data_IF_602308583655
#
_entry.id   IF_602308583655
#
_cell.length_a   1.000
_cell.length_b   1.000
_cell.length_c   1.000
_cell.angle_alpha   90.00
_cell.angle_beta   90.00
_cell.angle_gamma   90.00
#
_symmetry.space_group_name_H-M   'P 1'
#
loop_
_entity.id
_entity.type
_entity.pdbx_description
1 polymer ?
#
# COMPACT_ATOMS: atom_id res chain seq x y z
N UNK A 1 -13.02 -25.70 -4.76
CA UNK A 1 -12.92 -25.19 -5.89
C UNK A 1 -12.80 -23.84 -5.02
N UNK A 2 -12.12 -22.77 -4.71
CA UNK A 2 -12.39 -21.96 -4.12
C UNK A 2 -12.10 -20.49 -4.53
N UNK A 3 -13.17 -19.83 -5.13
CA UNK A 3 -12.98 -18.34 -5.83
C UNK A 3 -13.07 -17.49 -4.24
N UNK A 4 -12.08 -16.25 -4.48
CA UNK A 4 -11.55 -15.63 -3.22
C UNK A 4 -11.76 -14.09 -4.00
N UNK A 5 -13.29 -14.04 -3.59
CA UNK A 5 -13.38 -12.67 -3.39
C UNK A 5 -13.13 -11.20 -3.97
N UNK A 6 -13.71 -11.21 -4.75
CA UNK A 6 -14.33 -10.06 -5.08
C UNK A 6 -15.37 -8.92 -4.28
N UNK A 7 -14.28 -8.05 -3.31
CA UNK A 7 -15.14 -7.19 -2.16
C UNK A 7 -14.84 -6.00 -3.27
N UNK A 8 -15.81 -5.62 -3.71
CA UNK A 8 -16.09 -4.14 -4.46
C UNK A 8 -15.35 -3.38 -4.37
N UNK A 9 -14.10 -3.26 -5.55
CA UNK A 9 -13.01 -2.15 -5.45
C UNK A 9 -13.80 -1.20 -6.38
N UNK A 10 -15.37 -0.60 -5.64
CA UNK A 10 -15.99 0.62 -6.99
C UNK A 10 -15.84 1.93 -6.25
N UNK A 11 -15.10 1.79 -5.68
CA UNK A 11 -14.71 3.57 -5.65
C UNK A 11 -13.19 4.21 -5.66
N UNK A 12 -12.36 3.41 -6.22
CA UNK A 12 -10.96 4.09 -6.83
C UNK A 12 -11.21 4.94 -8.10
N UNK A 13 -12.02 6.33 -7.99
CA UNK A 13 -11.77 7.09 -8.62
C UNK A 13 -10.77 7.74 -8.37
N UNK A 14 -10.09 7.67 -9.20
CA UNK A 14 -8.60 8.77 -9.57
C UNK A 14 -7.17 7.83 -9.19
N UNK A 15 -7.27 6.78 -10.37
CA UNK A 15 -5.84 6.27 -10.59
C UNK A 15 -4.72 7.40 -11.27
N UNK A 16 -3.90 7.59 -10.57
CA UNK A 16 -3.08 8.44 -11.73
C UNK A 16 -1.76 7.97 -11.40
N UNK A 17 -1.11 7.37 -12.80
CA UNK A 17 0.23 6.89 -13.05
C UNK A 17 0.90 6.27 -12.73
N UNK A 18 1.36 4.87 -13.43
CA UNK A 18 1.57 4.06 -13.52
C UNK A 18 3.44 4.03 -13.85
N UNK A 19 4.24 4.66 -12.99
CA UNK A 19 5.41 4.50 -12.93
C UNK A 19 6.27 4.40 -11.36
N UNK A 20 5.30 5.62 -10.97
CA UNK A 20 5.66 5.75 -9.13
C UNK A 20 5.14 5.04 -7.78
N UNK A 21 4.10 4.13 -8.30
CA UNK A 21 2.59 4.38 -6.89
C UNK A 21 1.71 4.83 -7.91
N UNK A 22 0.59 4.02 -6.10
CA UNK A 22 -0.62 5.06 -6.51
C UNK A 22 -0.71 5.81 -5.42
N UNK A 23 -2.06 6.51 -5.10
CA UNK A 23 -2.62 7.42 -4.21
C UNK A 23 -3.64 6.71 -3.76
N UNK A 24 -3.86 6.33 -2.61
CA UNK A 24 -5.50 6.08 -2.43
C UNK A 24 -5.93 6.83 -1.53
N UNK A 25 -7.22 7.59 -1.46
CA UNK A 25 -7.89 8.39 -0.69
C UNK A 25 -8.86 7.34 -0.12
N UNK A 26 -9.08 7.88 0.81
CA UNK A 26 -9.82 6.98 2.06
C UNK A 26 -10.44 7.62 3.08
N UNK A 27 -11.36 7.05 4.17
CA UNK A 27 -11.49 8.27 5.19
C UNK A 27 -11.02 8.24 6.32
N UNK A 28 -11.31 9.41 7.00
CA UNK A 28 -10.62 9.54 7.89
C UNK A 28 -10.12 8.46 9.10
N UNK A 29 -8.73 8.60 9.47
CA UNK A 29 -8.50 7.38 10.01
C UNK A 29 -8.56 6.18 9.44
N UNK A 30 -8.42 5.49 8.54
CA UNK A 30 -8.89 4.28 7.90
C UNK A 30 -7.33 3.81 8.06
N UNK A 31 -7.25 2.30 8.09
CA UNK A 31 -5.82 1.86 8.25
C UNK A 31 -5.33 1.06 6.88
N UNK A 32 -4.06 1.11 7.22
CA UNK A 32 -3.19 0.22 5.73
C UNK A 32 -3.33 -0.76 6.07
N UNK A 33 -4.08 -2.18 5.37
CA UNK A 33 -3.89 -3.19 4.87
C UNK A 33 -2.81 -4.25 4.44
N UNK A 34 -2.51 -5.30 5.04
CA UNK A 34 -1.54 -5.92 4.15
C UNK A 34 -2.87 -6.29 2.90
N UNK A 35 -1.64 -6.36 1.52
CA UNK A 35 -2.38 -7.12 0.46
C UNK A 35 -2.77 -8.45 0.27
N UNK A 36 -1.59 -8.68 1.05
CA UNK A 36 -1.75 -10.17 1.10
C UNK A 36 -0.69 -10.88 2.20
N UNK A 37 -0.46 -12.06 2.31
CA UNK A 37 0.67 -12.88 3.09
C UNK A 37 1.78 -12.69 3.06
N UNK A 38 2.61 -12.21 3.84
CA UNK A 38 3.89 -11.79 4.24
C UNK A 38 4.83 -11.53 5.08
N UNK A 39 6.32 -11.08 4.60
CA UNK A 39 6.85 -10.48 5.70
C UNK A 39 7.43 -9.22 5.60
N UNK A 40 7.30 -8.43 7.39
CA UNK A 40 7.51 -6.78 6.86
C UNK A 40 9.11 -6.92 6.78
N UNK A 41 9.93 -6.25 5.73
CA UNK A 41 11.30 -6.30 5.76
C UNK A 41 11.90 -4.69 6.47
N UNK A 42 10.63 -3.79 6.10
CA UNK A 42 11.46 -2.67 6.64
C UNK A 42 10.36 -1.76 7.08
N UNK A 43 10.25 -0.89 8.25
CA UNK A 43 9.90 -0.10 8.63
C UNK A 43 10.81 1.14 9.04
N UNK A 44 10.26 2.54 8.03
CA UNK A 44 11.25 4.04 8.60
C UNK A 44 10.22 4.85 8.29
N UNK A 45 10.67 6.36 8.79
CA UNK A 45 10.01 7.18 8.15
C UNK A 45 11.02 8.05 7.18
N UNK A 46 10.13 8.63 6.42
CA UNK A 46 10.88 9.93 5.56
C UNK A 46 10.34 10.83 5.29
N UNK A 47 11.16 12.08 5.39
CA UNK A 47 10.34 13.50 5.66
C UNK A 47 9.53 13.43 3.95
N UNK A 48 8.36 14.25 4.64
CA UNK A 48 7.14 14.28 3.22
C UNK A 48 6.62 13.37 3.24
N UNK A 49 6.64 12.02 3.39
CA UNK A 49 5.84 10.71 3.53
C UNK A 49 5.64 9.90 5.06
N UNK A 50 6.26 10.62 5.82
CA UNK A 50 5.22 10.55 7.58
C UNK A 50 6.09 8.85 7.96
N UNK A 51 5.48 7.71 8.16
CA UNK A 51 5.86 6.54 7.97
C UNK A 51 5.09 5.77 7.01
N UNK A 52 6.51 4.40 6.62
CA UNK A 52 6.25 3.75 5.76
C UNK A 52 6.37 2.16 6.13
N UNK A 53 5.85 1.43 5.61
CA UNK A 53 5.88 -0.26 5.50
C UNK A 53 6.29 -0.80 4.27
N UNK A 54 7.15 -1.59 4.52
CA UNK A 54 7.63 -2.32 3.35
C UNK A 54 7.20 -3.89 3.56
N UNK A 55 6.46 -4.45 2.93
CA UNK A 55 6.22 -6.23 3.11
C UNK A 55 6.40 -6.78 1.36
N UNK A 56 7.28 -8.26 2.19
CA UNK A 56 7.17 -9.15 1.13
C UNK A 56 6.45 -9.90 1.19
N UNK A 57 6.13 -10.36 -0.09
CA UNK A 57 4.49 -11.14 -0.44
C UNK A 57 5.90 -12.08 -1.68
N UNK A 58 6.53 -13.36 -1.08
CA UNK A 58 7.50 -13.91 -2.08
C UNK A 58 7.96 -12.98 -3.23
N UNK A 59 8.31 -13.09 -4.27
CA UNK A 59 9.01 -12.35 -5.57
C UNK A 59 8.18 -10.85 -5.03
N UNK A 60 6.91 -10.58 -4.54
CA UNK A 60 7.09 -9.38 -4.66
C UNK A 60 6.83 -8.42 -3.49
N UNK A 61 7.15 -7.26 -3.43
CA UNK A 61 7.06 -6.00 -2.05
C UNK A 61 6.31 -4.98 -2.81
N UNK A 62 5.54 -4.53 -1.35
CA UNK A 62 4.28 -3.58 -1.22
C UNK A 62 4.85 -2.78 -0.45
N UNK A 63 4.50 -1.72 -0.91
CA UNK A 63 5.16 -0.45 0.19
C UNK A 63 3.68 0.58 0.76
N UNK A 64 3.69 0.89 1.68
CA UNK A 64 2.66 1.29 2.29
C UNK A 64 3.32 2.70 2.94
N UNK A 65 2.74 3.93 2.73
CA UNK A 65 3.66 5.32 3.21
C UNK A 65 2.52 6.00 3.48
N UNK A 66 2.86 6.83 4.22
CA UNK A 66 2.05 8.49 4.67
C UNK A 66 1.48 7.69 6.01
N UNK A 67 2.13 6.65 6.79
CA UNK A 67 0.95 6.02 8.02
C UNK A 67 1.99 7.39 8.82
N UNK A 68 0.53 7.45 10.06
CA UNK A 68 0.21 8.77 10.97
C UNK A 68 1.47 7.38 12.36
N UNK A 69 0.94 6.02 12.43
CA UNK A 69 1.67 4.80 13.22
C UNK A 69 1.43 3.96 12.59
N UNK A 70 2.51 2.96 13.10
CA UNK A 70 2.76 1.75 13.07
C UNK A 70 2.30 0.82 13.92
N UNK A 71 1.65 -0.36 13.47
CA UNK A 71 1.19 -1.75 14.85
C UNK A 71 2.67 -2.99 14.10
N UNK A 72 3.45 -2.75 13.13
CA UNK A 72 4.10 -3.86 12.72
C UNK A 72 5.69 -3.50 12.73
N UNK A 73 6.80 -4.69 12.76
CA UNK A 73 7.76 -3.87 12.73
C UNK A 73 8.37 -5.05 12.06
N UNK A 74 9.85 -4.40 11.50
CA UNK A 74 11.04 -5.53 10.56
C UNK A 74 11.07 -7.08 10.98
N UNK A 75 10.39 -7.94 10.60
CA UNK A 75 10.49 -9.31 10.84
C UNK A 75 9.18 -9.83 11.05
N UNK A 76 8.46 -9.11 11.00
CA UNK A 76 6.87 -9.45 11.40
C UNK A 76 6.03 -10.19 10.21
N UNK A 77 5.45 -11.34 10.46
CA UNK A 77 4.67 -12.13 9.92
C UNK A 77 3.16 -11.26 9.51
N UNK A 78 3.13 -11.26 7.94
CA UNK A 78 1.61 -10.69 8.08
C UNK A 78 0.58 -11.47 7.59
N UNK A 79 -0.63 -11.28 7.42
CA UNK A 79 -1.68 -11.89 6.99
C UNK A 79 -2.48 -10.91 5.92
N UNK A 80 -3.09 -11.88 4.91
CA UNK A 80 -4.13 -10.64 4.41
C UNK A 80 -5.13 -9.91 5.32
N UNK A 81 -5.66 -8.67 4.72
CA UNK A 81 -5.97 -7.78 5.74
C UNK A 81 -5.50 -7.23 7.26
N UNK A 82 -4.29 -7.97 7.52
CA UNK A 82 -3.84 -7.25 8.72
C UNK A 82 -3.48 -6.22 8.70
N UNK A 83 -4.07 -5.22 10.11
CA UNK A 83 -3.92 -3.77 9.57
C UNK A 83 -1.89 -3.41 9.87
N UNK A 84 -1.27 -2.92 9.22
CA UNK A 84 0.29 -2.30 9.40
C UNK A 84 0.17 -1.28 9.96
N UNK A 85 -0.99 -0.10 10.01
CA UNK A 85 -1.16 1.00 10.79
C UNK A 85 -1.71 2.04 10.10
N UNK A 86 -2.03 3.11 11.19
CA UNK A 86 -3.08 4.17 10.58
C UNK A 86 -2.49 4.99 9.55
N UNK A 87 -3.13 5.37 8.28
CA UNK A 87 -3.01 6.35 7.62
C UNK A 87 -3.10 7.52 8.28
N UNK A 88 -2.35 8.50 7.83
CA UNK A 88 -2.45 9.98 8.26
C UNK A 88 -3.62 10.95 7.41
N UNK A 89 -4.00 12.02 8.32
CA UNK A 89 -5.09 12.26 8.36
C UNK A 89 -4.76 13.93 7.80
N UNK A 90 -4.47 14.70 6.93
CA UNK A 90 -4.46 16.32 6.70
C UNK A 90 -5.50 16.77 7.29
N UNK A 91 -5.72 17.36 8.64
CA UNK A 91 -6.76 18.30 8.68
C UNK A 91 -6.80 19.40 8.35
N UNK A 92 -5.37 20.32 7.70
CA UNK A 92 -4.96 20.88 7.22
C UNK A 92 -6.09 21.22 5.89
N UNK A 93 -6.10 19.62 5.23
CA UNK A 93 -6.19 20.12 3.41
C UNK A 93 -7.58 18.88 3.58
N UNK A 94 -8.82 19.80 4.76
CA UNK A 94 -9.86 18.82 4.89
C UNK A 94 -10.05 17.55 5.24
N UNK A 95 -9.42 17.08 6.35
CA UNK A 95 -9.20 15.82 6.75
C UNK A 95 -9.15 14.55 5.55
N UNK A 96 -7.77 14.88 4.46
CA UNK A 96 -7.73 14.21 3.81
C UNK A 96 -6.83 13.24 4.20
N UNK A 97 -7.46 12.02 4.02
CA UNK A 97 -6.66 10.42 4.27
C UNK A 97 -6.50 9.51 2.82
N UNK A 98 -4.99 10.18 2.68
CA UNK A 98 -4.80 9.23 1.27
C UNK A 98 -3.13 8.42 1.77
N UNK A 99 -3.35 6.92 1.22
CA UNK A 99 -2.23 5.61 1.57
C UNK A 99 -1.25 6.46 0.07
N UNK A 100 -0.03 6.37 0.32
CA UNK A 100 0.53 6.09 -1.05
C UNK A 100 0.85 4.80 -0.64
N UNK A 101 0.55 4.03 -2.15
CA UNK A 101 0.68 2.93 -2.26
C UNK A 101 2.14 2.35 -3.45
N UNK A 102 2.81 1.42 -3.04
CA UNK A 102 3.28 0.76 -4.39
C UNK A 102 3.74 -0.66 -4.33
N UNK A 103 3.73 -1.24 -5.15
CA UNK A 103 4.10 -2.97 -5.91
C UNK A 103 5.28 -2.98 -7.00
N UNK A 104 6.12 -3.37 -6.20
CA UNK A 104 7.30 -4.12 -7.03
C UNK A 104 7.84 -5.66 -7.18
N UNK A 105 8.01 -5.97 -8.04
CA UNK A 105 8.39 -7.48 -8.89
C UNK A 105 9.45 -7.23 -9.34
N UNK A 106 10.45 -8.37 -7.64
CA UNK A 106 11.80 -8.76 -8.22
C UNK A 106 12.39 -7.38 -7.56
N UNK A 107 13.41 -7.28 -9.20
CA UNK A 107 14.63 -6.08 -8.97
C UNK A 107 14.64 -5.40 -10.33
N UNK A 108 13.06 -5.47 -11.17
CA UNK A 108 13.44 -5.25 -12.32
C UNK A 108 12.09 -4.14 -12.54
N UNK A 109 12.01 -3.11 -12.70
CA UNK A 109 11.47 -2.03 -13.15
C UNK A 109 10.88 -2.73 -14.27
N UNK A 110 9.75 -3.03 -14.74
CA UNK A 110 9.10 -3.78 -15.74
C UNK A 110 8.20 -2.59 -16.36
N UNK A 111 8.32 -2.40 -18.01
CA UNK A 111 7.83 -1.32 -19.07
C UNK A 111 6.24 -1.87 -18.91
N UNK A 112 5.77 -0.73 -18.86
CA UNK A 112 3.88 -1.30 -18.84
C UNK A 112 3.82 -1.27 -20.54
N UNK A 113 4.11 -0.87 -21.21
CA UNK A 113 3.52 -0.87 -22.74
C UNK A 113 3.68 -2.66 -23.30
N UNK A 114 4.49 -3.25 -22.49
CA UNK A 114 4.48 -5.03 -22.56
C UNK A 114 2.96 -5.33 -22.19
N UNK A 115 2.62 -4.63 -21.49
CA UNK A 115 1.26 -5.39 -20.30
C UNK A 115 -0.04 -5.07 -21.30
N UNK A 116 0.08 -3.92 -22.48
CA UNK A 116 -1.46 -3.16 -23.20
C UNK A 116 -1.30 -4.03 -24.45
N UNK A 117 -1.89 -5.36 -24.51
CA UNK A 117 -2.41 -6.32 -25.63
C UNK A 117 -3.37 -6.12 -25.41
N UNK A 118 -4.54 -5.50 -26.18
CA UNK A 118 -6.22 -5.74 -26.91
C UNK A 118 -6.61 -6.55 -26.09
#
# INVERSE_FOLDING_TARGET
>A
MVHFGEQKFQELKHVQNSSKGIDIKTSAGAEALAIYNGVVTKVFALPGFNNSVIVRHGNYLSVYANLASIHVKAGDKVKTGQSLGKIFVDEAQNNQTILHFQLFRETQRLNPESWIHK
#
